data_IF_981256856626
#
_entry.id   IF_981256856626
#
_cell.length_a   1.000
_cell.length_b   1.000
_cell.length_c   1.000
_cell.angle_alpha   90.00
_cell.angle_beta   90.00
_cell.angle_gamma   90.00
#
_symmetry.space_group_name_H-M   'P 1'
#
loop_
_entity.id
_entity.type
_entity.pdbx_description
1 polymer ?
#
# COMPACT_ATOMS: atom_id res chain seq x y z
N UNK A 1 -17.18 -6.89 29.30
CA UNK A 1 -17.23 -6.42 30.74
C UNK A 1 -15.63 -6.47 31.04
N UNK A 2 -15.30 -5.54 31.50
CA UNK A 2 -14.03 -5.15 32.31
C UNK A 2 -13.38 -6.13 32.90
N UNK A 3 -12.54 -6.53 32.69
CA UNK A 3 -11.57 -7.07 33.62
C UNK A 3 -10.88 -6.70 34.73
N UNK A 4 -11.01 -6.80 35.44
CA UNK A 4 -10.82 -6.75 37.40
C UNK A 4 -9.54 -7.58 37.56
N UNK A 5 -8.36 -6.79 37.29
CA UNK A 5 -7.60 -7.56 37.74
C UNK A 5 -5.56 -7.28 37.34
N UNK A 6 -5.68 -5.53 37.45
CA UNK A 6 -4.53 -5.32 38.08
C UNK A 6 -4.35 -3.46 37.76
N UNK A 7 -4.00 -2.79 39.07
CA UNK A 7 -3.95 -1.49 39.08
C UNK A 7 -2.81 -1.24 38.58
N UNK A 8 -3.20 -0.45 37.14
CA UNK A 8 -1.72 0.70 36.76
C UNK A 8 -1.53 0.62 34.89
N UNK A 9 -2.15 -0.28 34.60
CA UNK A 9 -1.99 -0.14 32.92
C UNK A 9 -3.54 -0.86 32.93
N UNK A 10 -4.31 -0.19 31.37
CA UNK A 10 -5.41 -0.45 30.70
C UNK A 10 -6.70 0.16 31.07
N UNK A 11 -6.82 1.57 31.46
CA UNK A 11 -8.39 1.87 31.43
C UNK A 11 -8.32 2.55 29.89
N UNK A 12 -7.71 3.05 29.80
CA UNK A 12 -7.96 3.62 28.08
C UNK A 12 -8.21 3.47 27.00
N UNK A 13 -7.49 2.00 26.62
CA UNK A 13 -7.70 0.86 25.70
C UNK A 13 -8.90 0.34 25.51
N UNK A 14 -9.77 0.11 26.45
CA UNK A 14 -11.02 -0.20 26.26
C UNK A 14 -12.08 0.54 26.47
N UNK A 15 -11.95 1.81 26.67
CA UNK A 15 -13.15 2.90 26.21
C UNK A 15 -13.71 2.96 24.87
N UNK A 16 -14.95 2.78 24.61
CA UNK A 16 -15.76 3.12 23.56
C UNK A 16 -16.63 4.33 24.11
N UNK A 17 -16.68 5.23 22.44
CA UNK A 17 -17.35 6.36 22.93
C UNK A 17 -18.31 6.49 21.74
N UNK A 18 -18.67 5.04 21.19
CA UNK A 18 -19.24 5.07 19.88
C UNK A 18 -18.98 5.09 18.16
N UNK A 19 -17.82 5.21 18.26
CA UNK A 19 -16.99 5.83 17.29
C UNK A 19 -17.52 4.77 15.79
N UNK A 20 -17.30 3.23 16.11
CA UNK A 20 -18.02 2.51 15.16
C UNK A 20 -19.23 2.82 14.60
N UNK A 21 -20.55 2.89 15.41
CA UNK A 21 -21.74 3.52 14.66
C UNK A 21 -21.68 4.92 14.39
N UNK A 22 -20.59 5.89 14.45
CA UNK A 22 -20.81 7.26 13.68
C UNK A 22 -19.50 6.30 11.97
N UNK A 23 -18.41 5.86 12.52
CA UNK A 23 -17.97 5.16 11.15
C UNK A 23 -19.26 4.94 10.12
N UNK A 24 -20.50 3.52 10.88
CA UNK A 24 -20.97 3.23 9.89
C UNK A 24 -22.12 4.07 9.13
N UNK A 25 -22.47 5.39 9.99
CA UNK A 25 -23.23 6.43 9.73
C UNK A 25 -22.33 7.22 8.55
N UNK A 26 -21.29 7.31 8.61
CA UNK A 26 -20.73 8.12 7.11
C UNK A 26 -20.61 7.62 6.38
N UNK A 27 -20.61 6.35 6.22
CA UNK A 27 -20.70 4.86 5.27
C UNK A 27 -21.62 5.21 4.76
N UNK A 28 -22.96 5.17 5.15
CA UNK A 28 -24.70 5.48 4.55
C UNK A 28 -24.65 6.39 3.91
N UNK A 29 -24.04 7.30 4.53
CA UNK A 29 -24.05 8.90 3.80
C UNK A 29 -23.28 9.02 2.42
N UNK A 30 -22.15 9.01 2.61
CA UNK A 30 -21.49 9.26 1.40
C UNK A 30 -20.22 8.56 0.54
N UNK A 31 -21.34 7.20 0.78
CA UNK A 31 -20.53 6.00 0.16
C UNK A 31 -21.41 4.83 -0.09
N UNK A 32 -22.75 4.82 0.22
CA UNK A 32 -23.99 3.96 -0.18
C UNK A 32 -24.40 3.90 -1.51
N UNK A 33 -23.63 4.50 -2.52
CA UNK A 33 -24.13 4.47 -3.99
C UNK A 33 -23.24 3.37 -4.41
N UNK A 34 -22.13 2.75 -3.83
CA UNK A 34 -21.40 1.64 -4.24
C UNK A 34 -20.97 0.62 -3.48
N UNK A 35 -21.35 0.89 -1.78
CA UNK A 35 -21.37 -0.13 -0.93
C UNK A 35 -22.34 -1.40 -1.15
N UNK A 36 -21.64 -2.89 -1.54
CA UNK A 36 -22.64 -3.63 -1.57
C UNK A 36 -23.13 -4.52 -0.04
N UNK A 37 -21.75 -4.63 1.05
CA UNK A 37 -21.69 -5.42 2.26
C UNK A 37 -20.79 -4.78 3.03
N UNK A 38 -21.31 -4.56 4.50
CA UNK A 38 -20.68 -4.56 5.55
C UNK A 38 -20.14 -5.37 6.42
N UNK A 39 -19.20 -5.83 6.98
CA UNK A 39 -18.71 -6.82 7.81
C UNK A 39 -17.98 -6.14 8.86
N UNK A 40 -18.62 -6.69 9.91
CA UNK A 40 -18.02 -5.56 11.36
C UNK A 40 -17.76 -6.53 11.65
N UNK A 41 -15.82 -6.51 11.55
CA UNK A 41 -14.96 -7.74 12.68
C UNK A 41 -15.09 -7.50 14.00
N UNK A 42 -15.37 -8.42 14.71
CA UNK A 42 -15.15 -8.40 16.25
C UNK A 42 -14.74 -9.65 17.03
N UNK A 43 -14.05 -9.36 18.53
CA UNK A 43 -13.88 -10.24 18.78
C UNK A 43 -15.14 -11.24 19.64
N UNK A 44 -14.65 -12.42 20.05
CA UNK A 44 -16.03 -13.41 20.46
C UNK A 44 -16.02 -13.12 22.10
N UNK A 45 -16.98 -13.03 22.62
CA UNK A 45 -17.33 -13.20 24.00
C UNK A 45 -18.49 -14.51 24.59
N UNK A 46 -18.08 -14.31 25.70
CA UNK A 46 -18.99 -16.08 26.01
C UNK A 46 -19.75 -14.97 26.88
N UNK A 47 -21.19 -16.16 26.34
CA UNK A 47 -22.62 -15.76 27.44
C UNK A 47 -22.48 -15.11 28.48
N UNK A 48 -22.33 -16.12 29.34
CA UNK A 48 -22.07 -15.29 30.63
C UNK A 48 -20.81 -14.64 31.48
N UNK A 49 -21.04 -13.81 32.76
CA UNK A 49 -20.09 -12.93 33.21
C UNK A 49 -19.16 -13.52 33.72
N UNK A 50 -19.28 -14.68 34.15
CA UNK A 50 -18.14 -16.05 34.86
C UNK A 50 -17.29 -16.27 33.76
N UNK A 51 -17.36 -16.07 32.45
CA UNK A 51 -16.51 -17.04 31.33
C UNK A 51 -16.45 -18.15 31.48
N UNK A 52 -17.86 -18.56 31.35
CA UNK A 52 -18.62 -19.53 30.82
C UNK A 52 -19.82 -19.83 29.86
N UNK A 53 -19.54 -20.82 29.11
CA UNK A 53 -20.67 -21.05 27.85
C UNK A 53 -20.20 -20.41 26.27
N UNK A 54 -21.17 -20.64 25.85
CA UNK A 54 -20.96 -20.69 24.29
C UNK A 54 -20.16 -18.87 23.94
N UNK A 55 -19.21 -19.33 22.93
CA UNK A 55 -18.22 -18.09 22.50
C UNK A 55 -19.53 -17.49 21.33
N UNK A 56 -19.93 -16.30 21.43
CA UNK A 56 -20.12 -15.91 20.07
C UNK A 56 -19.84 -14.45 19.81
N UNK A 57 -19.66 -14.00 18.49
CA UNK A 57 -19.69 -12.18 18.63
C UNK A 57 -20.25 -11.63 19.10
N UNK A 58 -18.87 -10.72 19.53
CA UNK A 58 -19.58 -9.47 20.06
C UNK A 58 -20.60 -8.02 19.12
N UNK A 59 -21.39 -8.39 19.38
CA UNK A 59 -22.86 -7.55 19.27
C UNK A 59 -22.53 -5.81 20.06
N UNK A 60 -22.73 -4.54 19.40
CA UNK A 60 -23.01 -3.77 19.61
C UNK A 60 -24.18 -3.54 20.12
N UNK A 61 -24.65 -3.05 21.20
CA UNK A 61 -25.55 -2.96 21.49
C UNK A 61 -27.18 -2.10 20.95
N UNK A 62 -26.21 -1.14 20.41
CA UNK A 62 -27.24 -0.16 19.09
C UNK A 62 -27.76 -1.20 17.95
N UNK A 63 -27.01 -2.09 17.57
CA UNK A 63 -27.09 -2.90 16.51
C UNK A 63 -28.09 -3.89 16.58
N UNK A 64 -29.20 -3.37 16.15
CA UNK A 64 -30.33 -4.31 16.27
C UNK A 64 -30.21 -5.50 15.73
N UNK A 65 -30.69 -6.74 16.13
CA UNK A 65 -30.53 -8.09 15.26
C UNK A 65 -32.06 -8.41 14.66
N UNK A 66 -31.82 -8.12 13.36
CA UNK A 66 -32.88 -8.17 12.02
C UNK A 66 -32.50 -8.58 10.79
N UNK A 67 -33.19 -9.63 10.62
CA UNK A 67 -32.49 -10.31 9.42
C UNK A 67 -32.24 -9.74 8.34
N UNK A 68 -33.36 -8.67 8.04
CA UNK A 68 -33.02 -7.78 6.36
C UNK A 68 -31.74 -6.94 6.87
N UNK A 69 -31.66 -6.39 8.22
CA UNK A 69 -30.13 -5.35 8.19
C UNK A 69 -29.02 -7.02 8.30
N UNK A 70 -28.93 -7.90 8.55
CA UNK A 70 -28.25 -8.80 8.64
C UNK A 70 -27.60 -9.07 7.05
N UNK A 71 -28.64 -9.03 6.32
CA UNK A 71 -27.74 -9.70 4.49
C UNK A 71 -27.01 -8.01 4.35
N UNK A 72 -27.27 -7.15 4.56
CA UNK A 72 -26.03 -6.09 4.22
C UNK A 72 -25.23 -5.74 5.61
N UNK A 73 -25.57 -5.87 6.80
CA UNK A 73 -24.18 -5.74 7.54
C UNK A 73 -24.09 -7.28 8.83
N UNK A 74 -22.87 -7.26 8.43
CA UNK A 74 -22.86 -8.73 8.81
C UNK A 74 -21.61 -8.58 10.18
N UNK A 75 -22.10 -9.32 11.21
CA UNK A 75 -21.05 -9.36 12.34
C UNK A 75 -20.32 -10.97 12.22
N UNK A 76 -18.91 -10.70 11.96
CA UNK A 76 -18.21 -11.70 12.32
C UNK A 76 -16.74 -11.64 13.14
N UNK A 77 -16.96 -13.25 14.17
CA UNK A 77 -16.02 -13.07 14.88
C UNK A 77 -14.44 -13.02 14.46
N UNK A 78 -13.74 -13.38 14.76
CA UNK A 78 -11.90 -13.52 14.34
C UNK A 78 -11.96 -14.86 14.42
N UNK A 79 -12.43 -16.02 14.52
CA UNK A 79 -12.73 -17.46 14.85
C UNK A 79 -13.15 -17.40 13.25
N UNK A 80 -14.09 -16.45 12.31
CA UNK A 80 -14.64 -17.11 10.96
C UNK A 80 -13.65 -16.74 10.19
N UNK A 81 -12.52 -15.55 10.53
CA UNK A 81 -11.72 -15.84 9.39
C UNK A 81 -10.35 -16.06 9.20
N UNK A 82 -10.03 -16.06 10.38
CA UNK A 82 -8.35 -16.50 11.04
C UNK A 82 -8.38 -18.49 10.67
N UNK A 83 -6.89 -18.76 10.08
CA UNK A 83 -6.75 -19.94 9.88
C UNK A 83 -6.91 -20.67 11.31
N UNK A 84 -7.14 -21.78 11.07
CA UNK A 84 -7.07 -22.79 12.53
C UNK A 84 -6.13 -22.89 13.38
N UNK A 85 -5.09 -23.34 12.79
CA UNK A 85 -3.84 -22.90 13.31
C UNK A 85 -3.63 -21.85 13.76
N UNK A 86 -3.79 -20.56 13.75
CA UNK A 86 -3.80 -19.11 14.41
C UNK A 86 -4.91 -19.09 15.20
N UNK A 87 -5.86 -19.84 15.38
CA UNK A 87 -7.45 -19.41 16.54
C UNK A 87 -6.96 -19.17 17.76
N UNK A 88 -5.64 -20.01 18.17
CA UNK A 88 -4.99 -20.31 19.33
C UNK A 88 -4.52 -19.16 19.90
N UNK A 89 -4.45 -17.66 18.87
CA UNK A 89 -4.02 -16.94 19.34
C UNK A 89 -5.16 -15.84 19.20
N UNK A 90 -6.19 -16.12 19.60
CA UNK A 90 -7.00 -15.33 19.60
C UNK A 90 -7.72 -15.48 21.06
N UNK A 91 -8.61 -14.40 21.03
CA UNK A 91 -9.11 -13.35 20.22
C UNK A 91 -7.84 -12.23 20.71
N UNK A 92 -7.13 -11.76 19.60
CA UNK A 92 -6.52 -10.47 18.93
C UNK A 92 -6.77 -9.16 19.62
N UNK A 93 -5.98 -7.95 20.30
CA UNK A 93 -6.65 -6.63 20.04
C UNK A 93 -4.76 -5.94 18.99
N UNK A 94 -4.69 -6.91 18.46
CA UNK A 94 -3.39 -6.52 17.39
C UNK A 94 -4.29 -6.20 16.35
N UNK A 95 -4.11 -5.01 15.60
CA UNK A 95 -4.95 -4.44 14.55
C UNK A 95 -3.64 -5.13 13.53
N UNK A 96 -2.77 -5.32 13.30
CA UNK A 96 -1.92 -5.37 12.03
C UNK A 96 -1.87 -6.94 12.15
N UNK A 97 -2.18 -7.80 13.06
CA UNK A 97 -2.63 -9.31 12.93
C UNK A 97 -3.85 -9.57 12.20
N UNK A 98 -4.98 -8.14 12.66
CA UNK A 98 -6.68 -8.72 12.11
C UNK A 98 -6.64 -8.25 10.81
N UNK A 99 -6.00 -7.05 10.48
CA UNK A 99 -5.59 -6.43 9.08
C UNK A 99 -5.45 -7.09 7.92
N UNK A 100 -4.42 -8.34 8.60
CA UNK A 100 -3.54 -9.11 7.42
C UNK A 100 -4.33 -10.45 7.55
N UNK A 101 -5.51 -10.25 7.88
CA UNK A 101 -6.59 -11.37 7.78
C UNK A 101 -7.78 -11.54 7.32
N UNK A 102 -7.89 -9.78 7.29
CA UNK A 102 -9.33 -9.50 6.44
C UNK A 102 -9.44 -9.85 4.71
N UNK A 103 -8.74 -10.42 4.22
CA UNK A 103 -8.72 -10.89 2.62
C UNK A 103 -9.22 -12.31 2.98
N UNK A 104 -9.43 -13.09 3.99
CA UNK A 104 -9.93 -14.32 3.99
C UNK A 104 -11.59 -14.22 4.45
N UNK A 105 -12.24 -13.17 5.13
CA UNK A 105 -13.53 -13.13 5.69
C UNK A 105 -14.39 -14.00 4.46
N UNK A 106 -15.63 -14.39 4.45
CA UNK A 106 -16.37 -14.64 3.66
C UNK A 106 -16.98 -14.09 2.93
N UNK A 107 -16.58 -13.78 1.85
CA UNK A 107 -17.37 -12.69 0.55
C UNK A 107 -17.31 -13.30 -1.08
N UNK A 108 -18.39 -13.01 -1.78
CA UNK A 108 -18.16 -13.58 -2.97
C UNK A 108 -17.13 -12.62 -4.04
N UNK A 109 -16.79 -11.34 -3.34
CA UNK A 109 -16.43 -10.50 -3.96
C UNK A 109 -14.83 -9.97 -3.63
N UNK A 110 -14.17 -9.86 -4.51
CA UNK A 110 -12.88 -9.97 -4.46
C UNK A 110 -11.94 -8.51 -3.83
N UNK A 111 -13.19 -6.97 -4.35
CA UNK A 111 -12.50 -6.03 -3.62
C UNK A 111 -13.40 -5.37 -2.24
N UNK A 112 -12.20 -5.42 -1.46
CA UNK A 112 -12.66 -5.09 0.05
C UNK A 112 -11.85 -3.28 0.19
N UNK A 113 -12.85 -2.54 1.06
CA UNK A 113 -12.01 -1.70 1.57
C UNK A 113 -12.31 -1.71 3.55
N UNK A 114 -11.35 -1.31 4.04
CA UNK A 114 -11.16 -1.82 5.37
C UNK A 114 -10.70 -0.83 5.97
N UNK A 115 -11.69 -0.39 7.06
CA UNK A 115 -11.61 1.06 7.63
C UNK A 115 -11.41 0.47 9.26
N UNK A 116 -10.71 1.07 10.03
CA UNK A 116 -10.88 0.93 11.50
C UNK A 116 -11.92 1.97 12.27
N UNK A 117 -12.29 1.65 13.08
CA UNK A 117 -13.67 2.05 14.10
C UNK A 117 -13.58 3.77 14.02
N UNK A 118 -12.55 3.90 14.27
CA UNK A 118 -12.05 5.16 14.41
C UNK A 118 -12.12 6.19 13.15
N UNK A 119 -12.27 5.69 12.10
CA UNK A 119 -11.90 6.37 10.29
C UNK A 119 -13.87 6.85 10.19
N UNK A 120 -13.70 8.02 9.42
CA UNK A 120 -15.22 8.19 9.35
C UNK A 120 -14.81 8.89 7.94
N UNK A 121 -15.91 9.11 6.72
CA UNK A 121 -15.81 9.73 5.59
C UNK A 121 -16.50 10.93 5.95
N UNK A 122 -16.43 12.02 5.13
CA UNK A 122 -17.13 13.32 5.78
C UNK A 122 -16.85 14.34 4.12
N UNK A 123 -16.67 13.44 3.39
CA UNK A 123 -17.26 13.54 2.25
C UNK A 123 -18.05 13.06 0.76
N UNK A 124 -18.74 12.91 -0.13
CA UNK A 124 -19.37 11.68 -0.90
C UNK A 124 -18.19 11.20 -1.29
N UNK A 125 -17.89 9.68 -1.91
CA UNK A 125 -16.98 9.40 -2.44
C UNK A 125 -17.50 8.60 -3.83
N UNK A 126 -16.52 8.20 -4.58
CA UNK A 126 -16.41 7.41 -6.06
C UNK A 126 -15.63 5.93 -5.15
N UNK A 127 -15.84 5.24 -6.49
CA UNK A 127 -15.36 3.81 -6.24
C UNK A 127 -13.79 4.22 -6.76
N UNK A 128 -13.48 5.12 -7.45
CA UNK A 128 -12.56 5.48 -7.71
C UNK A 128 -11.43 6.17 -6.73
N UNK A 129 -11.81 6.87 -5.48
CA UNK A 129 -11.17 7.14 -4.46
C UNK A 129 -10.69 6.06 -3.90
N UNK A 130 -10.90 4.50 -3.65
CA UNK A 130 -10.30 3.45 -2.90
C UNK A 130 -9.99 2.38 -4.45
N UNK A 131 -9.93 2.31 -5.34
CA UNK A 131 -9.72 1.28 -6.73
C UNK A 131 -9.80 1.96 -8.19
N UNK A 132 -9.30 1.60 -9.08
CA UNK A 132 -9.58 1.63 -9.85
C UNK A 132 -8.49 0.51 -10.79
N UNK A 133 -9.67 -0.14 -12.19
CA UNK A 133 -9.14 -1.31 -12.75
C UNK A 133 -7.55 -0.80 -13.59
N UNK A 134 -7.80 0.69 -13.70
CA UNK A 134 -6.32 1.06 -14.80
C UNK A 134 -5.19 0.99 -13.74
N UNK A 135 -5.55 2.02 -12.34
CA UNK A 135 -4.36 2.59 -11.54
C UNK A 135 -4.52 1.77 -10.15
N UNK A 136 -5.02 0.59 -10.05
CA UNK A 136 -4.93 -0.17 -8.87
C UNK A 136 -5.45 0.05 -7.59
N UNK A 137 -5.47 -0.23 -6.42
CA UNK A 137 -5.72 0.16 -5.24
C UNK A 137 -4.95 1.87 -4.55
N UNK A 138 -5.50 2.80 -4.23
CA UNK A 138 -5.28 3.76 -3.77
C UNK A 138 -4.78 3.54 -2.23
N UNK A 139 -3.20 4.29 -2.23
CA UNK A 139 -2.71 4.19 -0.91
C UNK A 139 -1.93 5.03 -0.67
N UNK A 140 -2.12 6.20 0.88
CA UNK A 140 -1.29 6.91 1.69
C UNK A 140 0.23 6.60 1.95
N UNK A 141 1.17 7.42 1.69
CA UNK A 141 2.24 7.83 2.38
C UNK A 141 1.94 8.23 3.63
N UNK A 142 2.47 7.26 5.16
CA UNK A 142 2.74 8.48 6.23
C UNK A 142 3.93 7.27 7.50
N UNK A 143 3.86 8.49 8.60
CA UNK A 143 4.47 7.35 9.60
C UNK A 143 3.35 6.49 10.28
N UNK A 144 3.00 5.24 10.42
CA UNK A 144 2.22 3.91 10.68
C UNK A 144 3.23 3.86 12.25
N UNK A 145 2.35 3.07 12.67
CA UNK A 145 2.86 2.43 13.93
C UNK A 145 4.19 1.83 13.84
N UNK A 146 5.23 2.90 14.31
CA UNK A 146 6.43 2.94 14.00
C UNK A 146 7.38 1.77 14.83
N UNK A 147 7.13 1.11 15.89
CA UNK A 147 7.98 0.25 16.69
C UNK A 147 7.72 -1.20 15.68
N UNK A 148 6.54 -1.58 14.84
CA UNK A 148 7.10 -2.53 14.03
C UNK A 148 7.21 -2.34 12.37
N UNK A 149 7.32 -1.36 12.37
CA UNK A 149 7.77 -1.06 10.59
C UNK A 149 9.42 -0.96 10.85
N UNK A 150 10.20 -0.41 12.17
CA UNK A 150 11.31 -1.00 12.38
C UNK A 150 11.78 -1.85 12.63
N UNK A 151 11.33 -3.03 13.45
CA UNK A 151 11.35 -4.77 12.98
C UNK A 151 10.86 -4.99 11.60
N UNK A 152 10.01 -5.07 10.48
CA UNK A 152 10.15 -5.28 9.39
C UNK A 152 10.79 -4.88 8.84
N UNK A 153 11.15 -3.44 8.81
CA UNK A 153 12.35 -3.04 8.03
C UNK A 153 13.83 -3.56 8.13
N UNK A 154 13.93 -3.56 9.29
CA UNK A 154 15.43 -4.68 10.03
C UNK A 154 15.28 -6.34 9.40
N UNK A 155 13.87 -6.43 9.37
CA UNK A 155 14.37 -8.29 8.82
C UNK A 155 14.35 -7.83 7.49
N UNK A 156 13.30 -6.93 6.53
CA UNK A 156 13.94 -7.19 5.05
C UNK A 156 15.29 -6.40 4.66
N UNK A 157 16.07 -5.58 5.68
CA UNK A 157 17.42 -5.35 5.01
C UNK A 157 18.32 -5.87 4.99
N UNK A 158 18.40 -7.03 6.43
CA UNK A 158 19.02 -7.89 6.33
C UNK A 158 18.38 -8.97 5.18
N UNK A 159 17.11 -9.16 4.63
CA UNK A 159 17.58 -10.19 3.78
C UNK A 159 17.78 -9.83 1.89
N UNK A 160 17.35 -8.48 2.38
CA UNK A 160 17.63 -7.76 0.71
C UNK A 160 18.22 -6.81 0.59
N UNK A 161 19.11 -6.09 1.84
CA UNK A 161 19.54 -5.10 1.64
C UNK A 161 19.33 -3.92 1.94
N UNK A 162 19.82 -2.84 2.23
CA UNK A 162 19.55 -1.81 3.21
C UNK A 162 18.45 -0.60 2.14
N UNK A 163 17.41 -0.81 2.79
CA UNK A 163 16.00 0.67 1.57
C UNK A 163 15.58 1.42 2.63
N UNK A 164 15.20 2.59 1.94
CA UNK A 164 14.01 3.45 3.05
C UNK A 164 13.11 2.55 1.62
N UNK A 165 11.92 2.28 3.31
CA UNK A 165 10.38 1.87 3.24
C UNK A 165 9.82 3.12 3.33
N UNK A 166 8.57 3.27 2.50
CA UNK A 166 7.48 4.00 3.23
C UNK A 166 6.17 3.08 3.87
N UNK A 167 5.64 3.65 4.76
CA UNK A 167 4.53 3.07 5.28
C UNK A 167 3.07 3.22 5.02
N UNK A 168 2.04 2.88 5.00
CA UNK A 168 1.55 3.31 4.82
C UNK A 168 0.53 4.27 5.81
N UNK A 169 -0.32 4.84 5.36
CA UNK A 169 -0.75 6.08 6.73
C UNK A 169 -1.91 4.75 7.14
N UNK A 170 -2.11 4.92 9.09
CA UNK A 170 -3.67 4.44 9.61
C UNK A 170 -4.50 5.11 9.21
N UNK A 171 -5.21 4.84 8.07
CA UNK A 171 -5.77 4.99 7.16
C UNK A 171 -6.57 4.20 6.37
N UNK A 172 -8.01 3.72 5.69
CA UNK A 172 -8.48 2.99 4.87
C UNK A 172 -7.59 1.95 3.98
N UNK A 173 -7.63 1.05 3.87
CA UNK A 173 -6.64 0.05 3.12
C UNK A 173 -7.95 -0.67 2.03
N UNK A 174 -7.47 -0.43 0.72
CA UNK A 174 -8.19 -1.14 -0.41
C UNK A 174 -7.46 -2.38 -0.62
N UNK A 175 -8.02 -3.45 -0.02
CA UNK A 175 -7.79 -5.08 -0.29
C UNK A 175 -8.15 -5.76 -1.74
N UNK A 176 -7.60 -6.23 -2.30
CA UNK A 176 -8.05 -7.28 -3.50
C UNK A 176 -7.55 -8.85 -2.89
N UNK A 177 -8.78 -9.63 -2.66
CA UNK A 177 -8.52 -10.74 -1.98
C UNK A 177 -7.70 -11.88 -2.94
N UNK A 178 -7.75 -11.91 -4.57
CA UNK A 178 -7.04 -12.75 -5.28
C UNK A 178 -5.63 -12.14 -5.22
N UNK A 179 -5.31 -11.00 -5.31
CA UNK A 179 -4.10 -10.70 -4.90
C UNK A 179 -3.05 -10.85 -3.36
N UNK A 180 -3.59 -10.46 -2.42
CA UNK A 180 -3.67 -11.39 -0.95
C UNK A 180 -3.04 -12.68 -0.95
N UNK A 181 -3.91 -13.06 -1.03
CA UNK A 181 -4.09 -14.97 -1.54
C UNK A 181 -2.89 -15.25 -2.27
N UNK A 182 -2.24 -14.76 -3.37
CA UNK A 182 -1.47 -14.87 -4.16
C UNK A 182 -0.14 -14.31 -3.88
N UNK A 183 -0.18 -13.55 -3.38
CA UNK A 183 1.31 -12.97 -2.20
C UNK A 183 1.82 -13.47 -1.23
N UNK A 184 0.14 -14.27 -0.33
CA UNK A 184 0.44 -14.23 0.65
C UNK A 184 0.11 -16.45 0.79
N UNK A 185 0.32 -17.18 -0.03
CA UNK A 185 0.39 -18.35 0.07
C UNK A 185 0.64 -19.26 1.39
N UNK A 186 -0.17 -20.08 1.83
CA UNK A 186 -0.28 -20.44 2.83
C UNK A 186 2.11 -21.59 3.44
N UNK A 187 2.13 -21.50 2.02
CA UNK A 187 3.53 -22.18 2.60
C UNK A 187 4.32 -21.30 2.82
N UNK A 188 4.28 -19.66 2.71
CA UNK A 188 5.19 -18.78 3.22
C UNK A 188 5.20 -18.09 4.89
N UNK A 189 4.97 -18.95 5.66
CA UNK A 189 4.61 -18.11 6.86
C UNK A 189 4.28 -17.42 7.11
N UNK A 190 3.89 -16.43 8.28
CA UNK A 190 3.23 -15.51 8.41
C UNK A 190 3.40 -13.74 8.23
N UNK A 191 2.72 -13.28 8.26
CA UNK A 191 2.41 -11.87 7.24
C UNK A 191 3.74 -10.89 7.55
N UNK A 192 4.90 -10.99 6.32
CA UNK A 192 5.92 -9.68 6.73
C UNK A 192 5.32 -9.16 5.66
N UNK A 193 4.75 -8.10 6.19
CA UNK A 193 3.67 -6.91 6.11
C UNK A 193 3.80 -5.87 4.21
N UNK A 194 3.20 -5.40 4.39
CA UNK A 194 2.58 -4.89 2.64
C UNK A 194 3.90 -4.08 2.50
N UNK A 195 5.06 -3.74 3.52
CA UNK A 195 6.00 -2.65 2.82
C UNK A 195 7.01 -2.88 2.41
N UNK A 196 7.14 -4.59 2.02
CA UNK A 196 7.82 -4.89 1.28
C UNK A 196 7.20 -5.11 -0.49
N UNK A 197 6.08 -4.18 -0.90
CA UNK A 197 5.72 -3.66 -1.73
C UNK A 197 6.73 -3.33 -2.72
N UNK A 198 6.79 -1.93 -2.51
CA UNK A 198 8.33 -1.24 -3.72
C UNK A 198 8.99 -2.37 -4.19
N UNK A 199 10.12 -2.79 -3.14
CA UNK A 199 11.31 -3.57 -3.24
C UNK A 199 10.87 -4.83 -3.79
N UNK A 200 9.90 -5.00 -3.52
CA UNK A 200 9.69 -6.34 -4.38
C UNK A 200 8.88 -6.73 -5.90
N UNK A 201 8.15 -5.24 -5.91
CA UNK A 201 8.31 -4.90 -7.68
C UNK A 201 9.43 -3.88 -8.25
N UNK A 202 10.08 -3.73 -7.76
CA UNK A 202 11.37 -3.26 -8.31
C UNK A 202 12.21 -4.31 -8.78
N UNK A 203 12.46 -5.34 -7.28
CA UNK A 203 13.40 -6.42 -8.04
C UNK A 203 12.33 -7.26 -9.20
N UNK A 204 11.19 -7.14 -8.92
CA UNK A 204 10.05 -8.25 -10.37
C UNK A 204 10.81 -7.36 -11.66
N UNK A 205 11.05 -5.65 -11.60
CA UNK A 205 10.94 -5.20 -12.98
C UNK A 205 12.65 -5.37 -13.22
N UNK A 206 13.30 -5.49 -12.01
CA UNK A 206 14.76 -5.32 -12.34
C UNK A 206 15.43 -6.98 -13.27
N UNK A 207 14.89 -8.01 -12.17
CA UNK A 207 14.37 -9.21 -13.43
C UNK A 207 14.26 -8.93 -14.41
N UNK A 208 12.84 -8.82 -14.57
CA UNK A 208 13.08 -8.75 -15.91
C UNK A 208 13.39 -8.48 -17.09
N UNK A 209 13.34 -7.20 -16.50
CA UNK A 209 14.73 -6.31 -17.35
C UNK A 209 16.00 -6.96 -17.41
N UNK A 210 16.41 -7.62 -16.40
CA UNK A 210 17.91 -8.88 -16.80
C UNK A 210 16.94 -10.04 -18.17
N UNK A 211 15.84 -10.13 -17.88
CA UNK A 211 15.09 -11.68 -18.72
C UNK A 211 15.44 -11.27 -20.16
N UNK A 212 14.83 -9.81 -20.32
CA UNK A 212 14.26 -9.08 -21.46
C UNK A 212 15.72 -8.82 -22.65
N UNK A 213 16.58 -8.70 -21.77
CA UNK A 213 17.87 -7.99 -22.49
C UNK A 213 18.55 -9.28 -22.81
N UNK A 214 18.57 -10.94 -22.05
CA UNK A 214 18.91 -12.27 -22.63
C UNK A 214 17.88 -12.74 -23.23
N UNK A 215 18.07 -12.40 -24.66
CA UNK A 215 17.62 -12.26 -26.05
C UNK A 215 17.90 -13.92 -26.59
N UNK A 216 19.32 -14.39 -26.10
CA UNK A 216 19.68 -15.98 -26.68
C UNK A 216 18.72 -16.81 -25.27
N UNK A 217 18.61 -16.46 -24.38
CA UNK A 217 18.33 -17.30 -23.27
C UNK A 217 19.74 -18.07 -22.36
N UNK A 218 20.86 -18.14 -22.67
CA UNK A 218 22.15 -18.64 -22.77
C UNK A 218 22.73 -18.07 -20.60
N UNK A 219 22.06 -17.06 -20.39
CA UNK A 219 22.29 -16.89 -19.26
C UNK A 219 23.41 -15.78 -18.77
N UNK A 220 24.22 -15.03 -20.20
CA UNK A 220 25.26 -14.59 -20.36
C UNK A 220 25.02 -13.45 -21.61
N UNK A 221 25.04 -12.30 -20.58
CA UNK A 221 24.72 -11.34 -21.06
C UNK A 221 26.50 -11.19 -22.66
N UNK A 222 26.48 -11.15 -23.74
CA UNK A 222 27.15 -11.16 -24.62
C UNK A 222 27.43 -9.75 -25.14
N UNK A 223 28.18 -9.34 -25.70
CA UNK A 223 28.72 -7.86 -26.72
C UNK A 223 27.48 -7.38 -26.77
N UNK A 224 26.88 -8.22 -27.97
CA UNK A 224 25.27 -7.82 -28.45
C UNK A 224 24.31 -7.14 -27.56
N UNK A 225 24.15 -8.22 -26.59
CA UNK A 225 22.81 -8.19 -25.50
C UNK A 225 23.51 -6.53 -24.74
N UNK A 226 24.73 -7.00 -24.34
CA UNK A 226 25.25 -5.57 -23.51
C UNK A 226 25.09 -4.26 -24.30
N UNK A 227 25.07 -4.45 -25.28
CA UNK A 227 24.68 -3.32 -26.23
C UNK A 227 23.66 -2.73 -26.40
N UNK A 228 22.72 -3.87 -26.53
CA UNK A 228 21.05 -3.31 -26.86
C UNK A 228 20.47 -2.81 -25.20
N UNK A 229 21.35 -3.28 -23.94
CA UNK A 229 21.13 -2.70 -22.54
C UNK A 229 21.18 -1.27 -22.66
N UNK A 230 22.84 -1.05 -23.22
CA UNK A 230 23.53 0.41 -22.95
C UNK A 230 22.74 1.07 -24.24
N UNK A 231 22.12 0.62 -25.36
CA UNK A 231 21.30 1.54 -26.39
C UNK A 231 20.20 2.36 -26.06
N UNK A 232 19.17 0.92 -24.82
CA UNK A 232 17.81 1.42 -24.32
C UNK A 232 18.53 2.24 -23.23
N UNK A 233 19.27 2.44 -22.59
CA UNK A 233 19.35 3.32 -20.98
C UNK A 233 20.33 4.60 -21.40
N UNK A 234 21.24 4.64 -22.34
CA UNK A 234 22.18 6.10 -22.91
C UNK A 234 21.17 7.44 -22.79
N UNK A 235 19.93 6.91 -23.30
CA UNK A 235 19.08 8.27 -23.76
C UNK A 235 18.83 8.99 -22.67
N UNK A 236 17.85 7.95 -21.69
CA UNK A 236 17.24 8.29 -20.04
C UNK A 236 18.28 8.56 -19.43
N UNK A 237 19.53 8.22 -19.44
CA UNK A 237 20.88 8.57 -18.73
C UNK A 237 21.47 9.52 -19.08
N UNK A 238 21.56 10.01 -20.38
CA UNK A 238 22.40 11.36 -20.92
C UNK A 238 20.95 11.97 -20.26
N UNK A 239 19.83 12.32 -20.46
CA UNK A 239 18.75 13.27 -20.17
C UNK A 239 18.87 13.33 -18.34
N UNK A 240 19.13 12.28 -17.51
CA UNK A 240 19.14 12.45 -15.81
C UNK A 240 20.32 12.41 -15.50
N UNK A 241 21.34 12.49 -16.27
CA UNK A 241 22.87 12.36 -15.22
C UNK A 241 23.13 13.72 -15.57
N UNK A 242 22.28 14.65 -16.29
CA UNK A 242 23.44 16.21 -16.80
C UNK A 242 22.16 17.01 -16.34
N UNK A 243 23.26 17.81 -16.27
CA UNK A 243 23.02 19.44 -15.64
C UNK A 243 22.91 19.62 -13.65
N UNK A 244 23.93 19.99 -13.16
CA UNK A 244 23.99 20.65 -11.99
C UNK A 244 23.45 19.71 -10.61
N UNK A 245 23.80 19.49 -9.48
CA UNK A 245 23.20 18.80 -8.72
C UNK A 245 22.10 19.70 -7.55
N UNK A 246 21.93 21.16 -8.16
CA UNK A 246 21.07 22.14 -7.82
C UNK A 246 19.90 22.21 -8.25
N UNK A 247 19.82 21.65 -9.70
CA UNK A 247 19.13 21.63 -10.80
C UNK A 247 18.42 20.25 -10.80
N UNK A 248 16.68 20.47 -10.44
CA UNK A 248 15.76 19.10 -10.79
C UNK A 248 16.33 18.68 -12.50
N UNK A 249 16.51 17.48 -12.43
CA UNK A 249 16.81 16.50 -13.68
C UNK A 249 15.65 16.84 -15.11
N UNK A 250 16.18 17.40 -16.20
CA UNK A 250 15.38 17.81 -17.19
C UNK A 250 14.49 16.87 -17.58
N UNK A 251 13.05 17.03 -17.45
CA UNK A 251 12.20 15.54 -17.73
C UNK A 251 11.92 15.71 -19.47
N UNK A 252 11.89 14.56 -19.67
CA UNK A 252 11.41 14.33 -21.71
C UNK A 252 10.00 14.80 -21.55
N UNK A 253 9.75 15.95 -22.62
CA UNK A 253 8.30 16.67 -22.96
C UNK A 253 7.76 14.94 -23.43
N UNK A 254 8.26 14.29 -24.45
CA UNK A 254 7.20 13.88 -24.34
C UNK A 254 6.43 12.26 -23.63
N UNK A 255 7.42 12.90 -22.75
CA UNK A 255 7.24 11.23 -21.72
C UNK A 255 5.53 11.95 -20.37
N UNK A 256 4.86 11.15 -21.04
CA UNK A 256 3.52 11.30 -20.17
C UNK A 256 3.32 10.92 -18.19
N UNK A 257 3.36 11.66 -18.05
CA UNK A 257 3.06 11.62 -16.35
C UNK A 257 1.71 10.96 -16.09
N UNK A 258 1.41 9.84 -16.00
CA UNK A 258 0.14 9.14 -15.92
C UNK A 258 -0.40 9.46 -14.34
N UNK A 259 0.37 9.75 -13.11
CA UNK A 259 -0.20 10.65 -11.95
C UNK A 259 -0.93 11.93 -12.13
N UNK A 260 -0.65 12.99 -13.17
CA UNK A 260 -1.56 13.70 -13.29
C UNK A 260 -2.47 13.63 -14.72
N UNK A 261 -2.28 12.50 -15.29
CA UNK A 261 -3.24 12.32 -16.60
C UNK A 261 -4.70 11.54 -15.64
N UNK A 262 -4.00 10.69 -14.67
CA UNK A 262 -4.98 9.99 -13.59
C UNK A 262 -6.49 9.92 -14.24
N UNK A 263 -7.48 11.34 -13.87
CA UNK A 263 -8.79 11.31 -13.89
C UNK A 263 -9.00 11.48 -15.49
N UNK A 264 -8.32 12.35 -16.66
CA UNK A 264 -8.44 11.90 -17.94
C UNK A 264 -8.65 10.50 -18.54
N UNK A 265 -7.29 9.92 -18.29
CA UNK A 265 -7.44 7.96 -18.14
C UNK A 265 -8.44 7.15 -17.75
N UNK A 266 -9.26 7.68 -16.33
CA UNK A 266 -10.08 7.15 -16.33
C UNK A 266 -11.68 7.51 -16.70
N UNK A 267 -11.44 8.95 -17.12
CA UNK A 267 -12.75 9.22 -18.00
C UNK A 267 -12.80 8.64 -19.27
N UNK A 268 -11.54 8.70 -20.16
CA UNK A 268 -11.54 7.79 -21.26
C UNK A 268 -11.60 6.63 -21.26
N UNK A 269 -11.65 6.15 -20.28
CA UNK A 269 -12.43 4.75 -19.75
C UNK A 269 -13.53 4.01 -19.71
N UNK A 270 -14.28 5.35 -19.10
CA UNK A 270 -15.62 5.26 -18.79
C UNK A 270 -15.60 4.63 -17.36
N UNK A 271 -15.13 4.74 -17.08
CA UNK A 271 -14.68 5.13 -15.28
C UNK A 271 -14.74 6.28 -14.36
N UNK A 272 -15.43 5.92 -13.03
CA UNK A 272 -15.80 6.77 -12.40
C UNK A 272 -14.37 7.57 -11.91
N UNK A 273 -14.71 9.40 -11.87
CA UNK A 273 -13.56 10.02 -11.36
C UNK A 273 -13.26 9.90 -9.77
N UNK A 274 -11.89 10.06 -9.39
CA UNK A 274 -12.16 10.08 -7.99
C UNK A 274 -12.44 11.48 -7.25
N UNK A 275 -13.69 11.90 -6.35
CA UNK A 275 -13.92 12.80 -5.71
C UNK A 275 -13.61 13.70 -4.77
N UNK A 276 -12.63 13.07 -4.18
CA UNK A 276 -12.20 13.54 -3.31
C UNK A 276 -10.22 13.06 -3.28
N UNK A 277 -9.67 11.88 -3.48
CA UNK A 277 -8.36 11.74 -3.62
C UNK A 277 -7.94 12.21 -4.96
N UNK A 278 -8.06 13.44 -5.23
CA UNK A 278 -7.82 13.79 -6.52
C UNK A 278 -6.34 14.39 -6.45
N UNK A 279 -5.56 14.62 -5.63
CA UNK A 279 -4.02 15.13 -5.47
C UNK A 279 -3.20 13.44 -5.39
N UNK A 280 -2.98 13.27 -6.76
CA UNK A 280 -2.08 12.06 -6.69
C UNK A 280 -0.66 12.02 -7.01
N UNK A 281 0.13 12.07 -6.38
CA UNK A 281 1.47 11.61 -6.21
C UNK A 281 2.38 10.87 -7.13
N UNK A 282 1.92 9.91 -7.28
CA UNK A 282 2.62 8.48 -7.91
C UNK A 282 1.39 7.46 -8.56
N UNK A 283 2.02 7.10 -9.83
CA UNK A 283 1.08 5.63 -9.58
C UNK A 283 2.03 4.78 -10.35
N UNK A 284 2.17 3.16 -9.70
CA UNK A 284 2.82 2.75 -10.08
C UNK A 284 3.03 2.32 -11.68
N UNK A 285 2.06 2.61 -12.81
CA UNK A 285 2.49 2.51 -13.97
C UNK A 285 3.22 3.72 -14.43
N UNK A 286 3.72 4.33 -13.78
CA UNK A 286 4.84 5.27 -13.91
C UNK A 286 6.06 5.15 -13.32
N UNK A 287 6.20 3.22 -12.86
CA UNK A 287 7.24 2.75 -12.11
C UNK A 287 7.15 2.69 -10.32
N UNK A 288 8.07 2.06 -10.00
CA UNK A 288 8.35 1.89 -8.69
C UNK A 288 8.18 3.67 -7.85
N UNK A 289 7.85 3.49 -6.59
CA UNK A 289 7.93 4.97 -6.42
C UNK A 289 9.48 5.37 -5.69
N UNK A 290 10.43 4.14 -5.84
CA UNK A 290 11.71 4.33 -5.60
C UNK A 290 12.31 5.42 -6.25
N UNK A 291 11.93 5.38 -7.97
CA UNK A 291 12.68 5.83 -8.69
C UNK A 291 11.80 7.69 -8.60
N UNK A 292 10.59 7.91 -7.94
CA UNK A 292 10.09 8.71 -8.12
C UNK A 292 11.02 10.22 -7.92
N UNK A 293 12.36 9.86 -6.42
CA UNK A 293 13.13 10.95 -5.89
C UNK A 293 14.29 10.50 -5.56
N UNK A 294 14.72 9.70 -6.32
CA UNK A 294 16.34 9.02 -6.83
C UNK A 294 16.95 9.80 -7.91
N UNK A 295 18.09 10.52 -7.42
CA UNK A 295 19.08 11.04 -7.44
C UNK A 295 20.09 10.00 -8.29
N UNK A 296 20.50 10.24 -9.93
CA UNK A 296 21.38 9.33 -10.34
C UNK A 296 22.62 9.54 -10.89
N UNK A 297 23.44 10.74 -9.95
CA UNK A 297 24.41 11.74 -10.69
C UNK A 297 25.61 10.51 -10.46
N UNK A 298 25.77 9.67 -9.27
CA UNK A 298 26.43 8.81 -8.86
C UNK A 298 26.78 7.52 -9.71
N UNK A 299 25.56 7.58 -11.12
CA UNK A 299 25.61 6.11 -12.00
C UNK A 299 26.49 6.26 -12.59
N UNK A 300 27.39 4.71 -12.56
CA UNK A 300 28.21 4.23 -13.10
C UNK A 300 28.06 3.15 -13.67
N UNK A 301 28.76 2.69 -14.84
CA UNK A 301 28.05 1.49 -15.40
C UNK A 301 29.73 0.17 -14.95
N UNK A 302 30.60 0.78 -14.75
CA UNK A 302 31.45 -0.24 -13.91
C UNK A 302 31.08 -0.66 -12.56
N UNK A 303 30.33 0.22 -11.28
CA UNK A 303 29.99 -0.04 -10.22
C UNK A 303 28.66 -0.71 -10.87
N UNK A 304 27.70 -0.22 -11.45
CA UNK A 304 26.15 -1.17 -11.29
C UNK A 304 26.64 -2.28 -12.12
N UNK A 305 27.41 -2.13 -13.31
CA UNK A 305 26.72 -4.02 -14.31
C UNK A 305 28.33 -4.79 -14.21
N UNK A 306 29.35 -4.23 -13.49
CA UNK A 306 30.75 -4.57 -13.03
C UNK A 306 31.72 -4.25 -14.20
N UNK A 307 33.22 -4.23 -13.88
CA UNK A 307 34.35 -3.96 -14.69
C UNK A 307 34.33 -3.86 -16.40
N UNK A 308 34.75 -3.20 -17.16
CA UNK A 308 34.50 -3.30 -18.53
C UNK A 308 33.18 -4.06 -19.21
N UNK A 309 32.03 -3.72 -18.67
CA UNK A 309 30.75 -4.19 -19.14
C UNK A 309 30.07 -3.29 -20.64
N UNK A 310 30.61 -2.34 -20.56
CA UNK A 310 30.93 -1.29 -21.75
C UNK A 310 31.91 -1.86 -22.97
N UNK A 311 32.52 -2.30 -22.73
CA UNK A 311 33.76 -2.88 -23.48
C UNK A 311 33.27 -4.13 -24.49
N UNK A 312 32.94 -4.03 -25.57
CA UNK A 312 33.47 -5.20 -26.64
C UNK A 312 34.76 -6.44 -26.19
N UNK A 313 35.97 -5.52 -25.98
CA UNK A 313 37.04 -6.50 -25.20
C UNK A 313 36.82 -7.14 -24.41
N UNK A 314 35.92 -7.60 -23.37
CA UNK A 314 36.05 -8.01 -22.26
C UNK A 314 35.33 -9.62 -22.37
N UNK A 315 35.13 -10.36 -23.81
CA UNK A 315 34.70 -11.14 -24.16
C UNK A 315 35.77 -11.99 -24.93
N UNK A 316 36.70 -11.07 -25.16
CA UNK A 316 37.70 -11.47 -26.64
C UNK A 316 38.99 -12.99 -25.60
N UNK A 317 39.22 -12.83 -24.35
CA UNK A 317 39.96 -13.86 -23.83
C UNK A 317 39.22 -15.11 -22.99
N UNK A 318 38.15 -14.44 -22.58
CA UNK A 318 37.44 -15.71 -21.69
C UNK A 318 35.76 -15.31 -21.31
N UNK A 319 34.95 -15.65 -21.30
CA UNK A 319 33.80 -15.37 -20.43
C UNK A 319 34.07 -14.74 -18.91
N UNK A 320 33.56 -13.68 -19.20
CA UNK A 320 33.49 -12.93 -17.62
C UNK A 320 32.49 -13.41 -17.07
N UNK A 321 32.61 -14.35 -15.83
CA UNK A 321 31.48 -14.54 -14.73
C UNK A 321 30.11 -13.52 -14.75
N UNK A 322 30.88 -12.64 -14.19
CA UNK A 322 30.63 -11.00 -13.92
C UNK A 322 29.21 -10.59 -14.48
N UNK A 323 29.27 -11.00 -16.00
CA UNK A 323 28.23 -10.73 -16.96
C UNK A 323 27.16 -11.85 -17.37
N UNK A 324 27.24 -12.75 -16.08
CA UNK A 324 26.31 -13.86 -15.97
C UNK A 324 25.08 -12.57 -16.26
N UNK A 325 23.68 -12.87 -16.28
CA UNK A 325 22.34 -12.25 -16.16
C UNK A 325 22.04 -12.42 -14.53
N UNK A 326 22.74 -13.58 -13.83
CA UNK A 326 22.31 -13.73 -12.06
C UNK A 326 22.65 -12.93 -11.63
N UNK A 327 23.91 -12.94 -11.58
CA UNK A 327 24.71 -11.54 -11.03
C UNK A 327 24.95 -10.72 -11.51
N UNK A 328 23.95 -9.95 -12.39
CA UNK A 328 23.99 -8.33 -12.66
C UNK A 328 22.99 -8.30 -12.03
N UNK A 329 21.77 -9.36 -12.01
CA UNK A 329 20.37 -9.17 -11.70
C UNK A 329 20.76 -8.98 -9.81
N UNK A 330 21.43 -9.76 -9.31
CA UNK A 330 22.37 -10.01 -7.78
C UNK A 330 22.50 -8.57 -7.65
N UNK A 331 23.52 -8.06 -8.55
CA UNK A 331 24.29 -6.69 -7.71
C UNK A 331 22.60 -5.85 -8.25
N UNK A 332 22.09 -5.30 -9.44
CA UNK A 332 21.25 -3.63 -9.11
C UNK A 332 20.05 -4.35 -8.27
N UNK A 333 19.50 -5.68 -7.99
CA UNK A 333 18.38 -6.00 -7.03
C UNK A 333 18.68 -5.82 -5.60
N UNK A 334 19.87 -6.27 -5.26
CA UNK A 334 20.60 -6.11 -3.62
C UNK A 334 21.54 -5.64 -3.57
N UNK A 335 22.82 -5.53 -3.93
CA UNK A 335 23.89 -4.94 -3.44
C UNK A 335 24.26 -3.53 -4.27
N UNK A 336 23.62 -3.16 -5.22
CA UNK A 336 23.06 -2.28 -5.67
C UNK A 336 22.29 -1.80 -5.72
N UNK A 337 21.18 -1.45 -4.97
CA UNK A 337 19.92 -0.70 -5.27
C UNK A 337 19.56 0.25 -6.52
N UNK A 338 20.10 1.34 -5.71
CA UNK A 338 20.01 2.52 -6.38
C UNK A 338 20.60 2.41 -7.54
N UNK A 339 21.23 1.32 -8.42
CA UNK A 339 21.46 1.20 -9.60
C UNK A 339 20.70 1.05 -10.25
N UNK A 340 19.64 -0.51 -9.67
CA UNK A 340 18.69 -0.91 -10.41
C UNK A 340 17.45 0.02 -10.38
N UNK A 341 17.61 1.25 -9.54
CA UNK A 341 16.27 1.96 -9.42
C UNK A 341 16.35 3.03 -10.63
N UNK A 342 17.95 3.60 -10.72
CA UNK A 342 18.15 3.89 -11.80
C UNK A 342 18.11 3.86 -13.26
N UNK A 343 18.80 2.51 -13.37
CA UNK A 343 18.27 1.72 -14.63
C UNK A 343 16.31 1.90 -15.00
N UNK A 344 16.16 1.47 -14.39
CA UNK A 344 14.84 1.53 -14.35
C UNK A 344 13.87 2.94 -14.80
N UNK A 345 14.28 4.33 -13.80
CA UNK A 345 14.64 5.40 -13.91
C UNK A 345 14.66 6.09 -15.59
N UNK A 346 15.55 5.60 -15.94
CA UNK A 346 16.46 5.74 -17.36
C UNK A 346 15.89 5.21 -18.27
N UNK A 347 15.34 3.83 -18.26
CA UNK A 347 14.63 3.09 -19.12
C UNK A 347 13.39 3.68 -19.81
N UNK A 348 12.21 4.27 -18.11
CA UNK A 348 11.42 4.86 -18.12
C UNK A 348 11.11 5.90 -19.31
N UNK A 349 11.95 7.41 -18.71
CA UNK A 349 12.34 8.18 -19.27
C UNK A 349 11.98 8.75 -20.28
N UNK A 350 12.91 7.65 -21.32
CA UNK A 350 13.00 7.24 -22.98
C UNK A 350 11.56 7.07 -23.27
N UNK A 351 10.61 6.64 -22.51
CA UNK A 351 9.59 5.80 -22.64
C UNK A 351 7.84 7.36 -22.73
N UNK A 352 7.38 7.19 -24.16
CA UNK A 352 5.80 7.67 -23.92
C UNK A 352 5.42 7.83 -22.68
N UNK A 353 5.30 6.61 -22.18
CA UNK A 353 4.22 6.24 -20.98
C UNK A 353 4.51 4.26 -20.35
N UNK A 354 3.66 4.50 -19.63
CA UNK A 354 3.70 3.21 -18.84
C UNK A 354 5.08 2.42 -18.93
N UNK A 355 4.88 0.78 -18.43
CA UNK A 355 5.91 0.10 -18.30
C UNK A 355 6.53 -0.90 -19.09
N UNK A 356 6.02 -0.58 -20.51
CA UNK A 356 5.68 -1.12 -22.04
C UNK A 356 7.72 -1.51 -22.08
N UNK A 357 8.50 -0.92 -21.72
CA UNK A 357 9.92 -0.95 -22.16
C UNK A 357 10.73 -1.96 -21.08
N UNK A 358 10.26 -2.32 -20.19
CA UNK A 358 10.47 -2.93 -19.33
C UNK A 358 9.88 -4.66 -18.98
N UNK A 359 9.03 -4.63 -20.09
CA UNK A 359 8.44 -5.91 -19.97
C UNK A 359 9.05 -7.09 -21.24
N UNK A 360 9.46 -8.50 -21.46
CA UNK A 360 9.26 -9.35 -22.41
C UNK A 360 8.89 -8.35 -24.24
N UNK A 361 9.93 -8.96 -24.80
CA UNK A 361 9.28 -8.74 -26.50
C UNK A 361 7.54 -9.12 -26.59
N UNK A 362 7.23 -8.39 -27.15
CA UNK A 362 6.21 -9.60 -27.64
C UNK A 362 5.99 -10.45 -28.20
N UNK A 363 7.12 -11.48 -28.64
CA UNK A 363 7.59 -12.32 -29.00
C UNK A 363 6.95 -13.67 -28.45
N UNK A 364 7.34 -13.38 -27.09
CA UNK A 364 7.19 -14.19 -26.04
C UNK A 364 6.34 -14.07 -24.82
N UNK A 365 5.00 -14.24 -25.70
CA UNK A 365 3.40 -13.56 -24.84
C UNK A 365 3.41 -14.75 -23.67
N UNK A 366 4.14 -16.13 -23.29
CA UNK A 366 3.85 -16.44 -22.01
C UNK A 366 4.91 -15.90 -20.69
N UNK A 367 6.08 -15.21 -21.07
CA UNK A 367 6.99 -14.71 -20.36
C UNK A 367 5.96 -13.64 -19.97
N UNK A 368 5.68 -12.73 -21.02
CA UNK A 368 5.29 -11.49 -20.83
C UNK A 368 4.00 -11.61 -20.07
N UNK A 369 3.07 -12.84 -19.90
CA UNK A 369 2.10 -12.41 -19.11
C UNK A 369 2.46 -12.80 -17.66
N UNK A 370 3.54 -13.81 -17.29
CA UNK A 370 3.96 -14.12 -16.44
C UNK A 370 4.30 -12.60 -15.50
N UNK A 371 5.39 -11.64 -16.24
CA UNK A 371 5.23 -10.79 -15.62
C UNK A 371 4.62 -9.52 -15.85
N UNK A 372 3.04 -9.43 -16.30
CA UNK A 372 1.91 -8.39 -16.10
C UNK A 372 1.00 -9.15 -15.12
N UNK A 373 1.44 -10.57 -14.67
CA UNK A 373 0.87 -10.80 -13.11
C UNK A 373 1.22 -11.03 -12.12
N UNK A 374 2.87 -10.79 -12.67
CA UNK A 374 3.95 -10.52 -11.48
C UNK A 374 3.65 -8.75 -10.81
N UNK A 375 3.46 -7.78 -11.96
CA UNK A 375 3.42 -6.50 -11.64
C UNK A 375 2.37 -6.54 -11.66
N UNK A 376 1.03 -6.79 -11.64
CA UNK A 376 -0.33 -6.55 -11.26
C UNK A 376 -0.70 -6.45 -9.71
N UNK A 377 0.10 -7.35 -9.29
CA UNK A 377 0.10 -7.59 -7.81
C UNK A 377 0.55 -6.44 -6.70
N UNK A 378 1.24 -5.39 -6.92
CA UNK A 378 1.39 -4.28 -6.77
C UNK A 378 1.17 -2.80 -6.86
N UNK A 379 0.20 -3.11 -8.15
CA UNK A 379 -0.53 -2.11 -8.95
C UNK A 379 -1.50 -1.69 -7.89
N UNK A 380 -0.92 0.07 -7.69
CA UNK A 380 -1.26 1.02 -6.84
C UNK A 380 -0.95 2.40 -7.40
N UNK A 381 -2.15 3.11 -6.33
CA UNK A 381 -2.24 4.61 -6.90
C UNK A 381 -1.15 5.88 -5.06
N UNK A 382 -0.26 6.17 -5.41
CA UNK A 382 -0.58 7.18 -3.79
C UNK A 382 -0.75 8.37 -4.24
N UNK A 383 -1.35 8.87 -2.90
CA UNK A 383 -2.09 9.94 -2.94
C UNK A 383 -1.81 10.61 -1.89
N UNK A 384 -2.14 12.01 -2.19
CA UNK A 384 -1.39 12.80 -0.86
C UNK A 384 -2.69 13.30 0.11
N UNK A 385 -1.87 13.39 1.32
CA UNK A 385 -2.68 13.54 2.46
C UNK A 385 -3.92 14.89 2.61
N UNK A 386 -4.03 15.73 1.55
CA UNK A 386 -4.30 16.84 2.07
C UNK A 386 -6.56 16.82 1.94
N UNK A 387 -6.57 16.06 1.36
CA UNK A 387 -7.78 15.00 1.37
C UNK A 387 -8.77 14.53 2.87
N UNK A 388 -7.08 14.08 3.59
CA UNK A 388 -7.34 13.67 5.16
C UNK A 388 -6.95 14.30 5.70
N UNK A 389 -7.37 14.08 6.98
CA UNK A 389 -7.42 14.22 8.52
C UNK A 389 -6.78 13.33 9.67
N UNK A 390 -6.02 13.07 10.03
CA UNK A 390 -5.58 12.62 10.91
C UNK A 390 -5.51 13.06 12.25
N UNK A 391 -6.07 13.21 13.75
CA UNK A 391 -6.43 13.96 14.70
C UNK A 391 -6.00 12.59 16.00
N UNK A 392 -4.64 12.85 16.62
CA UNK A 392 -4.69 12.12 17.91
C UNK A 392 -5.44 13.11 19.42
N UNK A 393 -6.45 12.82 19.65
CA UNK A 393 -7.27 13.61 20.71
C UNK A 393 -6.69 12.85 22.41
N UNK A 394 -6.04 14.25 22.76
CA UNK A 394 -5.66 14.68 23.93
C UNK A 394 -6.30 14.57 25.09
N UNK A 395 -6.97 15.53 24.82
CA UNK A 395 -7.66 16.28 25.50
C UNK A 395 -9.15 16.88 24.66
N UNK A 396 -10.22 17.33 25.71
CA UNK A 396 -11.20 17.70 25.24
C UNK A 396 -11.09 19.18 24.81
N UNK A 397 -10.33 20.04 25.20
CA UNK A 397 -10.27 21.46 24.44
C UNK A 397 -9.51 21.44 23.30
N UNK A 398 -8.56 20.58 23.10
CA UNK A 398 -7.86 20.25 21.93
C UNK A 398 -9.34 19.44 20.42
N UNK A 399 -9.77 18.81 21.23
CA UNK A 399 -11.16 17.97 20.50
C UNK A 399 -12.14 18.88 20.18
N UNK A 400 -12.11 20.10 21.07
CA UNK A 400 -13.25 21.07 20.36
C UNK A 400 -12.61 22.03 19.28
N UNK A 401 -11.67 22.66 19.63
CA UNK A 401 -11.09 23.38 18.71
C UNK A 401 -10.72 22.72 17.07
N UNK A 402 -10.49 21.59 17.13
CA UNK A 402 -10.24 20.96 15.91
C UNK A 402 -11.06 20.25 15.01
N UNK A 403 -11.89 20.26 15.96
CA UNK A 403 -13.33 19.35 15.27
C UNK A 403 -14.46 20.06 15.37
N UNK A 404 -15.32 20.23 16.39
CA UNK A 404 -16.05 21.86 16.28
C UNK A 404 -15.87 23.40 15.57
N UNK A 405 -14.18 23.99 16.06
CA UNK A 405 -14.41 25.09 16.29
C UNK A 405 -13.70 25.33 14.18
N UNK A 406 -12.86 24.44 14.44
CA UNK A 406 -11.88 24.25 12.80
C UNK A 406 -13.20 23.64 11.71
N UNK A 407 -13.67 22.34 12.13
CA UNK A 407 -14.42 21.66 10.96
C UNK A 407 -15.44 22.42 11.04
N UNK A 408 -16.59 22.59 11.64
CA UNK A 408 -18.12 22.34 11.73
C UNK A 408 -18.30 24.18 11.61
N UNK A 409 -17.64 25.15 12.60
CA UNK A 409 -17.59 26.25 12.72
C UNK A 409 -17.15 27.03 11.38
N UNK A 410 -16.00 26.60 11.20
CA UNK A 410 -14.59 27.41 10.29
C UNK A 410 -15.25 26.81 8.44
N UNK A 411 -15.69 25.45 8.62
CA UNK A 411 -16.48 24.69 7.43
C UNK A 411 -15.39 23.88 6.76
N UNK A 412 -14.41 24.14 7.56
CA UNK A 412 -13.30 23.06 6.98
C UNK A 412 -13.58 21.83 6.77
N UNK A 413 -13.89 21.37 5.89
CA UNK A 413 -13.94 19.70 5.49
C UNK A 413 -12.78 19.04 4.75
N UNK A 414 -13.07 17.58 5.50
CA UNK A 414 -12.33 17.00 4.71
C UNK A 414 -12.87 15.14 4.34
N UNK A 415 -12.04 14.74 3.01
CA UNK A 415 -12.98 13.59 2.91
C UNK A 415 -12.76 12.40 3.69
N UNK A 416 -12.01 12.28 4.59
CA UNK A 416 -11.60 11.19 5.44
C UNK A 416 -10.94 11.81 6.60
N UNK A 417 -11.67 11.60 7.95
CA UNK A 417 -11.31 11.71 9.43
C UNK A 417 -10.62 10.30 9.65
N UNK A 418 -9.88 10.50 10.44
CA UNK A 418 -9.45 9.64 11.53
C UNK A 418 -9.03 10.00 13.02
N UNK A 419 -9.89 9.71 14.02
CA UNK A 419 -10.11 10.24 15.15
C UNK A 419 -9.55 9.01 16.38
N UNK A 420 -8.25 8.99 16.32
CA UNK A 420 -7.55 8.37 17.48
C UNK A 420 -7.39 8.75 18.55
N UNK A 421 -7.58 8.08 20.06
CA UNK A 421 -7.82 8.75 21.20
C UNK A 421 -7.01 7.95 22.06
N UNK A 422 -6.01 8.90 22.90
CA UNK A 422 -5.06 8.88 23.55
C UNK A 422 -5.30 9.81 24.64
N UNK A 423 -6.78 10.08 25.45
CA UNK A 423 -6.99 10.52 26.46
C UNK A 423 -6.49 9.77 27.74
N UNK A 424 -5.79 10.65 28.28
CA UNK A 424 -4.90 9.69 29.76
C UNK A 424 -5.71 10.18 31.13
N UNK A 425 -7.18 11.05 30.64
CA UNK A 425 -7.84 11.58 31.87
C UNK A 425 -8.93 10.93 32.10
N UNK A 426 -9.65 10.44 33.75
CA UNK A 426 -10.46 9.66 34.32
C UNK A 426 -11.66 10.47 34.37
N UNK A 427 -11.61 11.66 33.21
CA UNK A 427 -12.89 13.38 33.67
C UNK A 427 -13.95 12.53 32.31
N UNK A 428 -15.24 12.93 32.94
CA UNK A 428 -16.16 12.25 32.94
C UNK A 428 -17.13 13.22 31.87
N UNK A 429 -15.89 14.10 31.26
CA UNK A 429 -16.56 14.85 30.39
C UNK A 429 -15.78 15.16 28.98
N UNK A 430 -15.73 14.52 28.09
CA UNK A 430 -15.39 14.45 26.77
C UNK A 430 -16.50 13.97 26.29
N UNK A 431 -16.70 15.17 25.39
CA UNK A 431 -18.06 15.81 24.84
C UNK A 431 -17.66 15.19 23.13
N UNK A 432 -16.60 13.68 22.99
CA UNK A 432 -16.89 13.39 21.62
C UNK A 432 -17.73 12.30 21.20
N UNK A 433 -18.92 12.13 21.72
CA UNK A 433 -20.03 11.72 21.02
C UNK A 433 -20.75 12.98 20.35
N UNK A 434 -20.74 14.48 21.05
CA UNK A 434 -21.72 15.17 20.29
C UNK A 434 -20.27 15.41 18.62
N UNK A 435 -19.11 15.14 18.95
CA UNK A 435 -18.57 15.85 17.65
C UNK A 435 -18.50 14.41 16.32
N UNK A 436 -18.26 13.35 17.00
CA UNK A 436 -18.55 12.40 15.68
C UNK A 436 -19.70 12.59 15.43
N UNK A 437 -20.83 12.72 15.86
CA UNK A 437 -22.47 12.80 15.49
C UNK A 437 -22.17 14.33 14.63
N UNK A 438 -21.38 15.15 14.84
CA UNK A 438 -21.37 16.28 13.68
C UNK A 438 -20.98 16.02 12.54
N UNK A 439 -19.90 14.93 12.39
CA UNK A 439 -18.69 14.64 11.17
C UNK A 439 -19.72 13.42 10.60
N UNK A 440 -20.40 12.69 11.02
CA UNK A 440 -21.11 11.69 10.38
C UNK A 440 -22.72 12.42 9.81
#
# INVERSE_FOLDING_TARGET
>A
MAASGSRGMGTNRYRDWGELRYSLRSLDRYAAGFINKIQILVNSVTAKPDGTGELRPQRPSWLREDPENDEHVQVLSQEAFFREEERRCLPTFNSLAIESEVYKTPLAIDRLVALSDDMFLGLPHAVSDFYSPLFGSKGWPTFGEKPFVYHTSYLLNHRFGPRARHVQAHFEHSVSRSVMRERWPPSLGPPLEEHATDSAANRIITRFTSARSDTNGDGYFDWMERRMILDVVEPGWQLLSSSDSSEPAKQNADHDRMYYRLPQMLEKADLELPMVNLNVFWTYVDGPETIRNIRCHDFSLDKCFADSFGSPLSDDASQNTDFMASKVFSRLASQHPDCGDCLIKFVLASATRGLEPLLPPKSKPKDRLVVIKALKKYHRTIVGTDAMKFIMIKDADQARMELLDRTVKIGKKYGQYCLNDDVMTCQTQLKTKSVSSALA
#
